data_IF_938855377467
#
_entry.id   IF_938855377467
#
_cell.length_a   1.000
_cell.length_b   1.000
_cell.length_c   1.000
_cell.angle_alpha   90.00
_cell.angle_beta   90.00
_cell.angle_gamma   90.00
#
_symmetry.space_group_name_H-M   'P 1'
#
loop_
_entity.id
_entity.type
_entity.pdbx_description
1 polymer ?
#
# COMPACT_ATOMS: atom_id res chain seq x y z
N UNK A 1 16.89 -24.21 -52.12
CA UNK A 1 18.18 -24.84 -51.56
C UNK A 1 18.08 -24.55 -50.46
N UNK A 2 17.83 -25.38 -50.05
CA UNK A 2 18.41 -26.69 -49.37
C UNK A 2 18.47 -26.74 -47.70
N UNK A 3 17.68 -26.87 -46.59
CA UNK A 3 17.28 -28.16 -45.77
C UNK A 3 18.68 -28.80 -45.21
N UNK A 4 18.88 -29.13 -43.96
CA UNK A 4 19.76 -29.62 -43.42
C UNK A 4 19.37 -29.57 -41.81
N UNK A 5 18.22 -31.01 -41.58
CA UNK A 5 17.99 -31.43 -40.76
C UNK A 5 19.32 -32.44 -39.78
N UNK A 6 19.60 -32.76 -39.10
CA UNK A 6 20.09 -33.53 -38.16
C UNK A 6 19.31 -33.87 -36.61
N UNK A 7 18.38 -35.18 -36.50
CA UNK A 7 18.09 -35.78 -35.62
C UNK A 7 19.41 -37.43 -34.83
N UNK A 8 19.82 -37.09 -33.91
CA UNK A 8 20.01 -38.55 -33.88
C UNK A 8 20.31 -38.98 -32.13
N UNK A 9 19.19 -39.54 -31.99
CA UNK A 9 19.09 -40.50 -30.72
C UNK A 9 20.11 -41.72 -30.55
N UNK A 10 20.57 -41.71 -29.60
CA UNK A 10 21.20 -43.22 -29.41
C UNK A 10 21.11 -43.82 -27.82
N UNK A 11 19.99 -45.02 -28.40
CA UNK A 11 19.63 -46.18 -27.84
C UNK A 11 21.15 -47.02 -27.95
N UNK A 12 21.28 -47.30 -26.72
CA UNK A 12 22.30 -48.42 -26.26
C UNK A 12 21.40 -49.66 -26.51
N UNK A 13 22.10 -51.06 -27.22
CA UNK A 13 21.59 -52.27 -27.19
C UNK A 13 21.80 -52.59 -25.47
N UNK A 14 21.51 -54.03 -25.41
CA UNK A 14 21.01 -54.91 -24.18
C UNK A 14 22.46 -56.38 -24.46
N UNK A 15 23.29 -56.19 -23.90
CA UNK A 15 24.18 -57.79 -23.71
C UNK A 15 23.35 -58.83 -23.29
N UNK A 16 23.73 -60.29 -23.55
CA UNK A 16 23.02 -61.80 -23.71
C UNK A 16 23.49 -61.91 -22.46
N UNK A 17 22.73 -63.28 -21.63
CA UNK A 17 22.85 -63.48 -20.33
C UNK A 17 24.67 -64.61 -20.72
N UNK A 18 25.03 -64.79 -19.66
CA UNK A 18 26.02 -66.13 -19.25
C UNK A 18 25.43 -67.64 -18.95
N UNK A 19 26.06 -68.26 -19.85
CA UNK A 19 25.45 -69.97 -19.30
C UNK A 19 25.49 -70.41 -17.96
N UNK A 20 24.80 -71.37 -17.85
CA UNK A 20 25.37 -72.26 -16.49
C UNK A 20 26.36 -73.76 -16.58
N UNK A 21 26.96 -73.41 -15.13
CA UNK A 21 27.86 -74.67 -15.32
C UNK A 21 27.36 -75.00 -13.58
N UNK A 22 27.15 -76.27 -13.88
CA UNK A 22 26.33 -77.07 -12.68
C UNK A 22 28.19 -77.27 -12.05
N UNK A 23 28.07 -77.26 -10.46
CA UNK A 23 29.05 -77.89 -9.34
C UNK A 23 28.52 -78.09 -8.21
N UNK A 24 28.63 -79.37 -7.56
CA UNK A 24 29.12 -79.74 -6.48
C UNK A 24 27.96 -79.61 -5.46
N UNK A 25 27.07 -80.32 -4.99
CA UNK A 25 26.86 -80.52 -3.24
C UNK A 25 28.00 -80.68 -2.77
N UNK A 26 28.26 -80.02 -1.71
CA UNK A 26 29.08 -80.22 -0.05
C UNK A 26 28.20 -79.65 0.51
N UNK A 27 28.10 -80.79 1.75
CA UNK A 27 27.11 -80.37 2.91
C UNK A 27 28.26 -79.54 3.86
N UNK A 28 27.71 -78.51 4.53
CA UNK A 28 28.76 -77.80 5.57
C UNK A 28 27.84 -78.34 6.92
N UNK A 29 27.97 -78.54 7.84
CA UNK A 29 27.55 -78.38 9.03
C UNK A 29 26.93 -76.98 9.47
N UNK A 30 25.71 -77.08 9.83
CA UNK A 30 24.88 -76.35 10.53
C UNK A 30 25.63 -75.16 11.78
N UNK A 31 26.31 -74.55 11.58
CA UNK A 31 26.92 -73.45 12.76
C UNK A 31 26.32 -72.99 13.42
N UNK A 32 25.32 -73.19 14.88
CA UNK A 32 24.48 -72.64 15.72
C UNK A 32 25.18 -71.46 15.96
N UNK A 33 26.35 -71.44 16.00
CA UNK A 33 26.78 -70.16 17.10
C UNK A 33 26.66 -68.79 16.38
N UNK A 34 26.61 -68.65 14.94
CA UNK A 34 25.99 -67.68 14.20
C UNK A 34 24.17 -66.89 14.87
N UNK A 35 23.87 -67.65 14.75
CA UNK A 35 22.43 -67.41 14.91
C UNK A 35 22.73 -67.07 16.93
N UNK A 36 23.33 -67.75 17.86
CA UNK A 36 23.29 -67.13 19.03
C UNK A 36 24.04 -65.87 19.27
N UNK A 37 24.99 -65.13 18.17
CA UNK A 37 26.19 -63.99 17.88
C UNK A 37 24.70 -62.72 17.07
N UNK A 38 23.37 -63.12 16.61
CA UNK A 38 22.76 -62.56 16.05
C UNK A 38 21.81 -61.94 16.95
N UNK A 39 21.11 -63.20 17.73
CA UNK A 39 19.90 -62.91 18.61
C UNK A 39 20.62 -62.46 19.85
N UNK A 40 21.78 -61.85 19.79
CA UNK A 40 22.41 -61.23 21.65
C UNK A 40 22.84 -59.48 20.26
N UNK A 41 23.49 -59.69 19.52
CA UNK A 41 23.47 -58.46 18.62
C UNK A 41 21.77 -57.57 18.51
N UNK A 42 20.59 -58.61 18.70
CA UNK A 42 19.83 -57.81 18.60
C UNK A 42 18.84 -57.63 19.62
N UNK A 43 19.63 -58.17 20.96
CA UNK A 43 18.89 -58.11 22.32
C UNK A 43 19.66 -56.69 22.73
N UNK A 44 21.04 -56.65 22.13
CA UNK A 44 21.90 -55.99 22.99
C UNK A 44 21.27 -53.99 21.97
N UNK A 45 21.25 -54.25 20.82
CA UNK A 45 20.42 -53.04 19.64
C UNK A 45 19.00 -53.01 20.26
N UNK A 46 17.90 -53.55 21.12
CA UNK A 46 16.59 -53.47 21.43
C UNK A 46 16.97 -52.81 22.58
N UNK A 47 17.81 -53.23 23.52
CA UNK A 47 17.67 -52.67 25.44
C UNK A 47 18.76 -51.95 24.75
N UNK A 48 19.27 -51.54 24.14
CA UNK A 48 20.18 -49.62 23.75
C UNK A 48 18.95 -48.57 23.75
N UNK A 49 17.75 -49.46 22.66
CA UNK A 49 16.96 -48.68 21.93
C UNK A 49 16.12 -48.48 22.46
N UNK A 50 15.50 -49.59 23.90
CA UNK A 50 14.63 -48.98 24.95
C UNK A 50 15.34 -48.58 26.00
N UNK A 51 16.75 -48.05 26.17
CA UNK A 51 17.53 -47.42 27.27
C UNK A 51 17.34 -46.23 26.71
N UNK A 52 17.77 -45.97 25.29
CA UNK A 52 17.73 -44.21 24.88
C UNK A 52 16.16 -44.05 24.44
N UNK A 53 14.88 -44.91 24.70
CA UNK A 53 13.44 -44.19 24.63
C UNK A 53 13.33 -44.36 25.99
N UNK A 54 13.36 -45.13 27.20
CA UNK A 54 13.40 -44.52 29.00
C UNK A 54 14.19 -43.67 29.34
N UNK A 55 15.27 -43.37 29.23
CA UNK A 55 16.03 -42.36 28.91
C UNK A 55 15.87 -40.59 28.33
N UNK A 56 15.67 -40.80 27.24
CA UNK A 56 15.29 -39.88 26.47
C UNK A 56 13.94 -39.26 26.47
N UNK A 57 12.51 -40.06 26.60
CA UNK A 57 11.39 -39.61 27.40
C UNK A 57 11.55 -38.84 28.33
N UNK A 58 11.37 -39.20 29.43
CA UNK A 58 11.69 -38.30 30.69
C UNK A 58 12.61 -36.91 30.22
N UNK A 59 13.47 -37.03 29.67
CA UNK A 59 14.44 -35.94 29.24
C UNK A 59 13.86 -35.00 28.26
N UNK A 60 13.36 -35.34 27.29
CA UNK A 60 12.53 -34.40 26.22
C UNK A 60 10.90 -34.10 26.64
N UNK A 61 10.46 -35.30 27.39
CA UNK A 61 9.42 -34.30 28.69
C UNK A 61 9.17 -33.41 29.41
N UNK A 62 10.60 -33.23 29.72
CA UNK A 62 11.44 -32.28 31.04
C UNK A 62 11.57 -30.93 29.98
N UNK A 63 12.30 -31.54 28.72
CA UNK A 63 12.43 -30.14 27.85
C UNK A 63 11.32 -29.22 27.18
N UNK A 64 10.46 -30.15 26.97
CA UNK A 64 8.96 -30.12 25.92
C UNK A 64 8.07 -29.48 27.09
N UNK A 65 8.31 -29.79 28.28
CA UNK A 65 7.04 -29.49 29.69
C UNK A 65 7.79 -28.41 30.45
N UNK A 66 9.49 -28.12 30.22
CA UNK A 66 9.89 -27.18 31.29
C UNK A 66 9.44 -25.54 30.60
N UNK A 67 8.09 -25.59 29.92
CA UNK A 67 8.11 -24.20 29.49
C UNK A 67 6.21 -24.99 29.74
N UNK A 68 5.77 -24.97 31.24
CA UNK A 68 4.50 -25.43 31.69
C UNK A 68 3.95 -23.89 30.62
N UNK A 69 3.16 -24.51 29.38
CA UNK A 69 2.07 -23.78 28.98
C UNK A 69 0.80 -23.56 30.02
N UNK A 70 1.04 -22.27 30.52
CA UNK A 70 -0.04 -21.83 31.61
C UNK A 70 -0.88 -21.87 30.44
N UNK A 71 -2.05 -22.93 30.03
CA UNK A 71 -2.91 -22.68 29.23
C UNK A 71 -3.97 -22.29 29.89
N UNK A 72 -4.20 -22.06 31.16
CA UNK A 72 -5.24 -21.18 31.86
C UNK A 72 -5.82 -20.23 30.94
N UNK A 73 -7.30 -19.65 30.95
CA UNK A 73 -7.69 -18.68 30.03
C UNK A 73 -8.67 -18.23 31.08
N UNK A 74 -8.96 -16.82 31.06
CA UNK A 74 -10.16 -15.98 31.51
C UNK A 74 -11.47 -16.61 31.12
N UNK A 75 -12.88 -16.54 31.93
CA UNK A 75 -14.26 -17.05 31.11
C UNK A 75 -14.70 -16.13 30.42
N UNK A 76 -14.19 -14.91 30.25
CA UNK A 76 -15.00 -13.73 29.34
C UNK A 76 -15.91 -13.87 29.77
N UNK A 77 -16.79 -12.30 28.88
CA UNK A 77 -16.04 -11.41 27.37
C UNK A 77 -15.16 -10.42 28.26
N UNK A 78 -14.83 -10.39 29.66
CA UNK A 78 -13.91 -9.21 29.94
C UNK A 78 -14.84 -7.85 30.07
N UNK A 79 -14.38 -7.26 30.93
CA UNK A 79 -14.51 -5.53 31.41
C UNK A 79 -13.52 -4.53 31.52
N UNK A 80 -14.15 -3.50 31.03
CA UNK A 80 -12.80 -2.52 31.68
C UNK A 80 -11.89 -2.03 29.72
N UNK A 81 -12.25 -1.12 29.13
CA UNK A 81 -11.52 -1.12 28.10
C UNK A 81 -9.90 -0.75 28.40
N UNK A 82 -9.37 -1.31 27.85
CA UNK A 82 -7.31 -1.12 27.60
C UNK A 82 -7.19 -1.15 26.58
N UNK A 83 -6.39 0.10 25.69
CA UNK A 83 -5.55 0.12 24.67
C UNK A 83 -4.53 -0.82 24.46
N UNK A 84 -4.18 -1.48 23.57
CA UNK A 84 -3.25 -2.61 23.08
C UNK A 84 -2.39 -1.69 21.98
N UNK A 85 -1.52 -1.75 21.96
CA UNK A 85 -0.32 -0.96 21.12
C UNK A 85 0.53 -2.46 20.20
N UNK A 86 0.17 -2.98 19.07
CA UNK A 86 0.72 -4.13 18.33
C UNK A 86 1.78 -2.88 17.70
N UNK A 87 3.24 -3.31 17.67
CA UNK A 87 4.42 -2.51 16.57
C UNK A 87 4.74 -3.15 15.89
N UNK A 88 5.14 -2.26 14.73
CA UNK A 88 5.94 -3.24 13.93
C UNK A 88 7.30 -4.37 13.95
N UNK A 89 6.91 -5.29 13.47
CA UNK A 89 7.72 -6.55 13.92
C UNK A 89 7.46 -7.12 14.91
N UNK A 90 6.26 -6.87 15.80
CA UNK A 90 6.19 -7.69 16.97
C UNK A 90 6.09 -9.16 16.23
N UNK A 91 6.28 -10.20 16.90
CA UNK A 91 5.78 -11.69 17.27
C UNK A 91 4.91 -11.91 17.81
N UNK A 92 3.99 -12.73 17.17
CA UNK A 92 3.19 -13.78 17.97
C UNK A 92 3.11 -13.79 19.92
N UNK A 93 4.46 -14.15 20.30
CA UNK A 93 4.84 -14.27 21.56
C UNK A 93 5.34 -12.48 22.43
N UNK A 94 5.36 -11.52 21.07
CA UNK A 94 5.41 -10.07 22.02
C UNK A 94 4.48 -9.71 21.96
N UNK A 95 3.47 -9.99 21.34
CA UNK A 95 1.69 -9.64 21.37
C UNK A 95 1.65 -10.11 22.57
N UNK A 96 1.23 -11.61 22.47
CA UNK A 96 0.97 -12.72 23.78
C UNK A 96 1.21 -11.91 25.12
N UNK A 97 2.56 -11.64 25.30
CA UNK A 97 3.07 -11.03 26.46
C UNK A 97 2.88 -9.50 26.79
N UNK A 98 2.33 -8.75 25.87
CA UNK A 98 1.73 -7.13 25.95
C UNK A 98 0.19 -7.40 26.54
N UNK A 99 -0.34 -8.80 25.86
CA UNK A 99 -1.94 -8.99 26.21
C UNK A 99 -2.14 -9.29 27.86
N UNK A 100 -0.94 -10.20 28.08
CA UNK A 100 -1.06 -10.75 29.76
C UNK A 100 -0.54 -10.00 30.79
N UNK A 101 0.82 -8.90 30.06
CA UNK A 101 0.60 -7.89 30.74
C UNK A 101 -0.57 -6.97 31.09
N UNK A 102 -1.32 -6.60 29.82
CA UNK A 102 -1.69 -5.29 30.16
C UNK A 102 -3.58 -5.88 31.14
N UNK A 103 -3.49 -7.46 31.36
CA UNK A 103 -4.75 -8.52 31.76
C UNK A 103 -5.74 -8.56 30.96
N UNK A 104 -5.40 -8.77 29.53
CA UNK A 104 -6.58 -8.76 28.78
C UNK A 104 -6.89 -10.25 28.65
N UNK A 105 -5.32 -10.93 28.62
CA UNK A 105 -5.81 -12.40 28.61
C UNK A 105 -4.82 -12.92 29.94
N UNK A 106 -5.34 -14.42 30.41
CA UNK A 106 -4.62 -14.78 31.70
C UNK A 106 -3.59 -15.21 31.48
N UNK A 107 -3.15 -15.69 30.37
CA UNK A 107 -1.72 -16.38 29.92
C UNK A 107 -1.23 -16.44 28.60
N UNK A 108 0.18 -16.07 28.66
CA UNK A 108 0.44 -16.42 27.07
C UNK A 108 0.29 -17.59 26.28
N UNK A 109 -0.01 -18.89 26.92
CA UNK A 109 0.11 -19.84 26.48
C UNK A 109 -1.36 -20.39 25.52
N UNK A 110 -2.19 -19.61 26.56
CA UNK A 110 -3.84 -19.55 26.19
C UNK A 110 -4.10 -18.45 24.43
N UNK A 111 -3.32 -17.52 24.63
CA UNK A 111 -3.32 -16.85 23.36
C UNK A 111 -2.30 -17.65 22.72
N UNK A 112 -1.11 -17.70 22.42
CA UNK A 112 -0.36 -18.44 21.47
C UNK A 112 -1.07 -19.94 20.82
N UNK A 113 -1.62 -20.62 21.81
CA UNK A 113 -2.87 -22.09 21.36
C UNK A 113 -3.72 -21.16 20.65
N UNK A 114 -4.35 -20.39 20.82
CA UNK A 114 -5.37 -20.03 19.93
C UNK A 114 -4.72 -19.63 18.39
N UNK A 115 -3.70 -18.57 18.58
CA UNK A 115 -2.91 -18.05 17.21
C UNK A 115 -2.55 -19.08 16.35
N UNK A 116 -1.54 -20.34 16.85
CA UNK A 116 -1.39 -21.14 16.16
C UNK A 116 -2.42 -22.01 15.55
N UNK A 117 -3.78 -22.09 15.85
CA UNK A 117 -5.23 -22.72 15.47
C UNK A 117 -5.45 -21.80 14.12
N UNK A 118 -4.77 -21.07 14.38
CA UNK A 118 -5.29 -20.19 13.10
C UNK A 118 -4.36 -18.73 12.61
N UNK A 119 -3.04 -19.97 11.84
CA UNK A 119 -1.96 -18.90 11.50
C UNK A 119 -2.10 -17.99 10.05
N UNK A 120 -3.39 -18.37 9.45
CA UNK A 120 -3.36 -17.11 8.34
C UNK A 120 -4.06 -15.76 9.16
N UNK A 121 -4.83 -16.24 10.44
CA UNK A 121 -5.43 -15.04 10.84
C UNK A 121 -4.12 -14.10 11.78
N UNK A 122 -3.55 -15.25 12.38
CA UNK A 122 -2.59 -14.36 13.15
C UNK A 122 -1.45 -13.77 12.48
N UNK A 123 -1.26 -13.94 11.12
CA UNK A 123 0.16 -13.45 10.51
C UNK A 123 -1.12 -12.22 9.68
N UNK A 124 -1.89 -11.98 9.62
CA UNK A 124 -2.95 -10.79 9.19
C UNK A 124 -3.01 -9.50 10.02
N UNK A 125 -2.62 -9.95 11.28
CA UNK A 125 -2.51 -8.84 12.75
C UNK A 125 -2.05 -7.62 11.87
N UNK A 126 -2.49 -6.50 12.06
CA UNK A 126 -1.58 -5.23 11.40
C UNK A 126 -1.10 -4.57 12.83
N UNK A 127 -0.05 -4.18 12.41
CA UNK A 127 0.45 -2.90 13.59
C UNK A 127 -0.11 -2.06 13.81
N UNK A 128 -0.45 -1.45 14.85
CA UNK A 128 -1.80 -0.40 15.50
C UNK A 128 -2.16 -0.41 16.48
N UNK A 129 -3.36 0.28 17.37
CA UNK A 129 -3.56 0.67 18.58
C UNK A 129 -4.63 -0.38 18.40
N UNK A 130 -5.41 -1.02 19.23
CA UNK A 130 -6.83 -1.91 19.37
C UNK A 130 -7.39 -1.55 20.89
N UNK A 131 -8.28 -1.35 20.84
CA UNK A 131 -9.39 -1.61 21.98
C UNK A 131 -9.95 -3.01 22.58
N UNK A 132 -9.21 -3.42 23.56
CA UNK A 132 -9.63 -5.05 24.28
C UNK A 132 -10.39 -4.40 25.43
N UNK A 133 -10.69 -5.50 26.01
CA UNK A 133 -11.55 -5.54 27.68
C UNK A 133 -10.57 -6.52 28.38
N UNK A 134 -10.18 -6.28 29.65
CA UNK A 134 -9.29 -6.40 30.43
C UNK A 134 -10.30 -8.06 30.88
N UNK A 135 -9.27 -9.02 31.09
CA UNK A 135 -10.33 -10.71 31.30
C UNK A 135 -11.11 -11.33 30.29
N UNK A 136 -11.18 -10.46 28.75
CA UNK A 136 -11.56 -11.81 27.94
C UNK A 136 -10.84 -13.16 28.04
N UNK A 137 -11.32 -13.71 27.42
CA UNK A 137 -10.95 -15.06 26.70
C UNK A 137 -9.55 -14.78 25.58
N UNK A 138 -8.49 -15.28 25.62
CA UNK A 138 -7.57 -15.62 24.27
C UNK A 138 -8.47 -15.37 23.03
N UNK A 139 -9.50 -16.13 22.78
CA UNK A 139 -10.04 -16.69 21.71
C UNK A 139 -10.67 -15.09 21.28
N UNK A 140 -10.88 -14.47 22.07
CA UNK A 140 -11.85 -13.22 22.05
C UNK A 140 -10.95 -12.42 21.73
N UNK A 141 -9.57 -11.91 22.02
CA UNK A 141 -8.71 -11.22 21.90
C UNK A 141 -8.21 -11.31 20.35
N UNK A 142 -8.06 -12.76 20.23
CA UNK A 142 -7.25 -13.06 18.75
C UNK A 142 -8.34 -12.61 18.12
N UNK A 143 -9.67 -13.00 18.21
CA UNK A 143 -10.59 -12.14 17.02
C UNK A 143 -10.63 -10.57 17.12
N UNK A 144 -10.47 -10.30 18.17
CA UNK A 144 -10.45 -8.47 17.96
C UNK A 144 -9.20 -8.30 17.41
N UNK A 145 -7.87 -8.59 17.57
CA UNK A 145 -6.71 -8.32 16.77
C UNK A 145 -6.72 -8.45 15.41
N UNK A 146 -7.21 -9.96 15.24
CA UNK A 146 -7.11 -10.40 13.43
C UNK A 146 -8.39 -9.83 12.61
N UNK A 147 -9.46 -8.80 13.49
CA UNK A 147 -10.17 -8.25 12.38
C UNK A 147 -9.69 -6.55 12.24
N UNK A 148 -9.47 -5.95 10.95
CA UNK A 148 -8.85 -4.96 10.17
C UNK A 148 -9.80 -4.16 11.13
N UNK A 149 -10.91 -3.88 11.30
CA UNK A 149 -12.13 -3.14 11.36
C UNK A 149 -11.90 -2.80 12.96
N UNK A 150 -11.61 -3.73 14.15
CA UNK A 150 -11.12 -3.36 15.01
C UNK A 150 -10.24 -2.22 15.77
N UNK A 151 -8.77 -2.40 14.59
CA UNK A 151 -7.70 -1.42 14.42
C UNK A 151 -7.97 0.14 14.41
N UNK A 152 -7.65 1.15 15.37
CA UNK A 152 -7.99 2.05 15.92
C UNK A 152 -6.95 2.76 15.26
N UNK A 153 -7.55 3.69 13.89
CA UNK A 153 -6.63 4.27 13.55
C UNK A 153 -6.72 5.51 13.33
N UNK A 154 -6.15 6.17 14.23
CA UNK A 154 -5.80 7.24 14.33
C UNK A 154 -5.79 8.09 13.11
N UNK A 155 -5.38 7.70 12.07
CA UNK A 155 -5.05 8.41 11.01
C UNK A 155 -5.58 9.57 10.73
N UNK A 156 -4.76 10.58 10.07
CA UNK A 156 -5.22 11.91 9.52
C UNK A 156 -5.48 11.98 8.32
N UNK A 157 -6.10 11.59 7.54
CA UNK A 157 -7.01 12.03 6.36
C UNK A 157 -6.89 13.41 6.05
N UNK A 158 -6.20 13.35 4.63
CA UNK A 158 -5.80 14.59 3.96
C UNK A 158 -7.03 13.88 2.46
N UNK A 159 -8.14 15.21 2.21
CA UNK A 159 -8.54 14.81 1.28
C UNK A 159 -7.73 15.14 -0.12
N UNK A 160 -8.11 14.62 -0.87
CA UNK A 160 -7.89 15.11 -2.75
C UNK A 160 -8.03 16.74 -2.89
N UNK A 161 -7.46 17.50 -3.64
CA UNK A 161 -7.39 18.75 -3.88
C UNK A 161 -7.32 20.21 -3.13
N UNK A 162 -6.61 19.62 -1.57
CA UNK A 162 -6.48 20.70 -0.86
C UNK A 162 -5.12 20.97 -1.41
N UNK A 163 -5.21 22.28 -1.06
CA UNK A 163 -3.82 23.21 -1.02
C UNK A 163 -2.43 22.72 -0.13
N UNK A 164 -1.62 23.02 -0.09
CA UNK A 164 -0.70 22.70 0.38
C UNK A 164 -0.85 23.40 2.43
N UNK A 165 -0.75 24.45 1.65
CA UNK A 165 -1.37 24.84 2.91
C UNK A 165 -2.66 24.87 4.09
N UNK A 166 -3.52 24.44 3.30
CA UNK A 166 -4.83 23.50 3.56
C UNK A 166 -4.63 22.29 4.36
N UNK A 167 -3.71 21.56 3.79
CA UNK A 167 -2.79 20.33 4.18
C UNK A 167 -1.93 20.23 4.95
N UNK A 168 -1.47 21.53 5.29
CA UNK A 168 -0.75 21.82 6.47
C UNK A 168 -1.61 22.54 7.71
N UNK A 169 -2.65 22.65 7.90
CA UNK A 169 -3.75 22.65 8.93
C UNK A 169 -4.45 20.95 8.80
N UNK A 170 -4.44 20.69 8.07
CA UNK A 170 -4.91 19.17 8.71
C UNK A 170 -4.24 18.62 8.83
N UNK A 171 -3.06 18.44 8.84
CA UNK A 171 -1.75 17.83 9.82
C UNK A 171 -1.26 18.19 11.08
N UNK A 172 -1.79 19.65 11.31
CA UNK A 172 -1.94 20.37 12.65
C UNK A 172 -2.84 19.97 13.38
N UNK A 173 -3.91 20.22 12.90
CA UNK A 173 -4.86 19.63 13.95
C UNK A 173 -4.97 18.55 14.74
N UNK A 174 -4.75 17.33 13.74
CA UNK A 174 -4.61 16.30 13.79
C UNK A 174 -3.24 16.13 14.99
N UNK A 175 -2.29 16.33 14.42
CA UNK A 175 -0.92 15.94 15.04
C UNK A 175 -0.33 16.58 16.07
N UNK A 176 -0.99 17.70 16.16
CA UNK A 176 -0.52 18.81 17.62
C UNK A 176 0.70 19.91 17.22
N UNK A 177 1.03 19.30 15.92
CA UNK A 177 2.49 20.17 15.41
C UNK A 177 1.99 21.38 14.47
N UNK A 178 2.42 22.31 15.35
CA UNK A 178 2.33 23.68 14.87
C UNK A 178 2.13 23.91 13.06
N UNK A 179 1.38 24.63 12.26
CA UNK A 179 1.12 25.43 11.26
C UNK A 179 2.48 25.45 10.60
N UNK A 180 3.17 26.62 11.80
CA UNK A 180 4.84 27.15 10.92
C UNK A 180 5.14 25.80 10.92
N UNK A 181 5.63 24.78 11.76
CA UNK A 181 6.76 23.87 11.62
C UNK A 181 6.46 23.41 10.08
N UNK A 182 5.40 22.84 9.74
CA UNK A 182 4.94 22.57 8.17
C UNK A 182 5.42 23.34 7.30
N UNK A 183 5.23 24.60 7.59
CA UNK A 183 5.38 25.78 6.31
C UNK A 183 7.14 25.87 6.25
N UNK A 184 7.95 25.25 7.62
CA UNK A 184 9.17 25.35 7.59
C UNK A 184 9.85 24.39 6.94
N UNK A 185 9.32 23.31 6.99
CA UNK A 185 9.81 22.09 6.82
C UNK A 185 9.82 21.78 5.46
N UNK A 186 8.64 22.48 4.51
CA UNK A 186 8.46 22.32 3.17
C UNK A 186 9.41 23.77 2.35
N UNK A 187 10.12 24.30 2.88
CA UNK A 187 11.13 24.82 2.09
C UNK A 187 12.57 24.38 2.28
N UNK A 188 12.73 23.31 3.12
CA UNK A 188 13.56 22.03 3.29
C UNK A 188 13.36 21.04 2.22
N UNK A 189 13.96 21.39 0.75
CA UNK A 189 13.23 20.13 0.00
C UNK A 189 13.90 19.02 0.37
N UNK A 190 15.35 18.81 0.50
CA UNK A 190 15.81 18.01 1.12
C UNK A 190 15.42 17.26 2.06
N UNK A 191 15.05 17.90 3.27
CA UNK A 191 14.78 17.36 4.19
C UNK A 191 13.39 16.72 4.04
N UNK A 192 12.50 16.81 2.99
CA UNK A 192 11.12 15.89 2.94
C UNK A 192 11.32 14.97 1.60
N UNK A 193 12.64 15.25 0.89
CA UNK A 193 12.67 14.33 -0.41
C UNK A 193 11.62 14.61 -1.54
N UNK A 194 11.60 15.86 -1.63
CA UNK A 194 11.19 16.97 -2.58
C UNK A 194 11.88 16.70 -3.97
N UNK A 195 11.76 15.80 -4.94
CA UNK A 195 12.33 15.60 -6.22
C UNK A 195 13.19 16.98 -6.90
N UNK A 196 13.70 17.77 -7.74
CA UNK A 196 14.84 18.34 -8.46
C UNK A 196 13.51 19.04 -9.44
N UNK A 197 12.91 18.20 -9.77
CA UNK A 197 11.51 18.65 -10.59
C UNK A 197 10.38 19.35 -9.88
N UNK A 198 10.62 19.48 -8.57
CA UNK A 198 9.18 20.23 -8.22
C UNK A 198 10.08 21.41 -8.09
N UNK A 199 11.03 21.84 -8.33
CA UNK A 199 11.72 23.10 -7.96
C UNK A 199 11.65 24.11 -7.12
N UNK A 200 11.53 22.92 -5.66
CA UNK A 200 11.62 23.88 -4.38
C UNK A 200 9.76 24.12 -3.99
N UNK A 201 9.16 23.62 -5.28
CA UNK A 201 7.49 24.19 -5.14
C UNK A 201 7.17 23.06 -4.03
N UNK A 202 6.24 22.74 -2.92
CA UNK A 202 5.56 21.70 -2.67
C UNK A 202 4.27 21.40 -2.98
N UNK A 203 3.58 22.56 -3.41
CA UNK A 203 2.64 22.47 -4.12
C UNK A 203 1.83 20.94 -5.59
N UNK A 204 1.34 20.21 -4.83
CA UNK A 204 1.28 18.94 -5.87
C UNK A 204 1.79 17.48 -5.63
N UNK A 205 3.00 18.11 -4.55
CA UNK A 205 3.81 17.02 -4.16
C UNK A 205 2.92 16.37 -2.82
N UNK A 206 1.90 16.80 -2.32
CA UNK A 206 1.52 16.15 -0.66
C UNK A 206 0.29 15.12 -1.07
N UNK A 207 0.67 13.96 -1.15
CA UNK A 207 -0.09 13.04 -1.78
C UNK A 207 -1.62 13.01 -0.17
N UNK A 208 -2.61 12.95 -1.32
CA UNK A 208 -4.11 12.92 -0.56
C UNK A 208 -4.01 11.39 0.13
N UNK A 209 -4.21 10.91 1.45
CA UNK A 209 -4.66 9.40 1.72
C UNK A 209 -4.53 9.93 3.02
N UNK A 210 -4.84 8.71 3.89
CA UNK A 210 -4.83 8.59 5.00
C UNK A 210 -3.58 7.78 5.84
N UNK A 211 -3.05 8.87 6.69
CA UNK A 211 -1.67 8.75 7.41
C UNK A 211 -1.90 8.51 8.65
N UNK A 212 -0.78 7.01 8.57
CA UNK A 212 -0.92 6.55 10.46
C UNK A 212 0.08 7.45 10.56
N UNK A 213 1.02 8.33 11.46
CA UNK A 213 2.44 9.05 11.25
C UNK A 213 2.83 8.41 12.60
N UNK A 214 3.85 7.91 13.16
CA UNK A 214 4.61 7.53 14.47
C UNK A 214 4.52 8.74 15.03
N UNK A 215 4.27 8.59 16.80
CA UNK A 215 3.64 9.42 17.37
C UNK A 215 5.11 10.71 17.85
N UNK A 216 6.01 10.59 17.74
CA UNK A 216 7.19 11.37 17.81
C UNK A 216 7.67 11.80 16.23
N UNK A 217 6.77 11.49 15.06
CA UNK A 217 7.60 12.34 13.74
C UNK A 217 7.33 13.43 13.85
N UNK A 218 8.33 14.17 13.56
CA UNK A 218 8.42 15.61 13.00
C UNK A 218 7.48 15.86 11.79
N UNK A 219 7.25 17.43 11.65
CA UNK A 219 6.62 17.79 10.47
C UNK A 219 7.47 17.44 9.23
N UNK A 220 9.07 17.21 9.23
CA UNK A 220 9.83 16.91 7.89
C UNK A 220 9.31 15.72 7.63
N UNK A 221 9.63 14.98 8.62
CA UNK A 221 9.40 13.07 8.20
C UNK A 221 7.86 12.66 8.35
N UNK A 222 6.41 13.67 8.40
CA UNK A 222 5.33 13.58 7.75
C UNK A 222 5.35 14.15 6.14
N UNK A 223 5.59 15.45 5.97
CA UNK A 223 6.03 15.67 4.51
C UNK A 223 6.74 14.78 3.68
N UNK A 224 7.62 14.60 4.00
CA UNK A 224 8.19 13.40 3.38
C UNK A 224 8.11 12.03 3.26
N UNK A 225 6.28 11.10 4.07
CA UNK A 225 5.99 10.39 3.37
C UNK A 225 4.97 10.40 2.38
N UNK A 226 4.15 12.06 2.52
CA UNK A 226 3.57 12.64 1.87
C UNK A 226 4.33 12.58 -0.01
N UNK A 227 4.93 13.31 0.22
CA UNK A 227 6.54 13.36 -0.84
C UNK A 227 6.36 12.20 -1.29
N UNK A 228 6.59 11.34 -1.00
CA UNK A 228 7.15 9.56 -1.31
C UNK A 228 5.72 8.94 -1.65
N UNK A 229 4.69 9.13 -1.11
CA UNK A 229 3.60 8.80 -2.21
C UNK A 229 3.09 8.95 -3.19
N UNK A 230 3.49 10.51 -3.72
CA UNK A 230 3.17 10.89 -4.55
C UNK A 230 4.20 10.17 -5.73
N UNK A 231 5.41 10.14 -5.65
CA UNK A 231 6.46 9.90 -6.35
C UNK A 231 6.07 8.73 -6.65
N UNK A 232 5.44 7.65 -5.72
CA UNK A 232 5.44 6.37 -5.74
C UNK A 232 4.07 5.73 -6.82
N UNK A 233 2.91 6.77 -6.85
CA UNK A 233 1.72 7.50 -7.48
C UNK A 233 2.30 7.27 -8.86
N UNK A 234 2.95 8.37 -9.18
CA UNK A 234 3.68 8.67 -10.50
C UNK A 234 4.25 7.69 -10.93
N UNK A 235 5.61 6.53 -10.26
CA UNK A 235 6.20 5.99 -10.66
C UNK A 235 4.80 4.61 -11.59
N UNK A 236 3.97 4.59 -10.32
CA UNK A 236 2.75 3.42 -10.73
C UNK A 236 2.31 3.95 -12.15
N UNK A 237 1.78 5.33 -12.08
CA UNK A 237 1.32 5.58 -13.41
C UNK A 237 2.49 5.62 -14.92
N UNK A 238 4.04 5.30 -14.44
CA UNK A 238 4.93 5.34 -15.86
C UNK A 238 5.10 6.93 -16.09
N UNK A 239 4.90 7.73 -15.21
CA UNK A 239 5.35 8.67 -15.32
C UNK A 239 7.05 8.98 -15.32
N UNK A 240 7.57 9.32 -16.49
CA UNK A 240 9.61 9.85 -15.73
C UNK A 240 9.53 10.86 -15.14
N UNK A 241 10.31 10.74 -14.38
CA UNK A 241 11.07 11.87 -13.88
C UNK A 241 10.76 13.22 -14.46
N UNK A 242 11.46 13.63 -15.56
CA UNK A 242 11.32 14.91 -16.27
C UNK A 242 9.88 15.63 -16.78
N UNK A 243 8.98 14.35 -16.74
CA UNK A 243 7.66 14.79 -17.22
C UNK A 243 6.68 14.96 -15.88
N UNK A 244 7.04 14.68 -14.51
CA UNK A 244 6.52 14.09 -13.34
C UNK A 244 5.75 16.18 -12.85
N UNK A 245 6.37 16.94 -13.15
CA UNK A 245 5.67 18.39 -12.64
C UNK A 245 4.80 18.57 -13.65
N UNK A 246 5.09 18.39 -14.93
CA UNK A 246 3.86 18.97 -15.75
C UNK A 246 2.69 17.98 -15.55
N UNK A 247 3.08 16.51 -15.04
CA UNK A 247 1.60 15.96 -14.99
C UNK A 247 0.99 16.15 -13.55
N UNK A 248 1.73 16.45 -12.92
CA UNK A 248 0.95 16.96 -11.93
C UNK A 248 0.48 18.56 -12.01
N UNK A 249 0.82 19.35 -12.65
CA UNK A 249 -0.04 20.36 -12.51
C UNK A 249 -0.95 20.14 -13.59
N UNK A 250 -1.18 19.09 -14.76
CA UNK A 250 -2.22 19.19 -15.57
C UNK A 250 -3.45 18.09 -14.12
N UNK A 251 -2.94 16.77 -13.26
CA UNK A 251 -3.81 16.33 -12.54
C UNK A 251 -4.43 17.35 -11.78
N UNK A 252 -3.81 18.69 -11.58
CA UNK A 252 -4.05 19.04 -10.14
C UNK A 252 -5.40 20.03 -10.96
N UNK A 253 -5.19 19.99 -12.16
CA UNK A 253 -6.02 20.86 -13.10
C UNK A 253 -7.48 20.07 -13.12
N UNK A 254 -7.15 18.36 -13.51
CA UNK A 254 -8.34 17.66 -13.77
C UNK A 254 -8.88 17.37 -12.64
N UNK A 255 -8.26 17.28 -11.20
CA UNK A 255 -8.47 17.50 -9.90
C UNK A 255 -9.74 18.23 -9.49
N UNK A 256 -9.88 19.47 -9.96
CA UNK A 256 -10.15 20.69 -9.97
C UNK A 256 -11.89 20.98 -10.65
N UNK A 257 -11.82 20.00 -11.71
CA UNK A 257 -12.48 20.40 -12.91
C UNK A 257 -13.64 18.84 -13.01
N UNK A 258 -13.08 17.88 -12.74
CA UNK A 258 -13.66 16.09 -12.73
C UNK A 258 -14.66 16.28 -11.15
N UNK A 259 -15.66 15.96 -11.54
CA UNK A 259 -16.66 15.57 -10.56
C UNK A 259 -16.55 13.68 -10.74
N UNK A 260 -16.74 13.12 -11.75
CA UNK A 260 -16.88 12.19 -11.58
C UNK A 260 -15.25 11.27 -12.10
N UNK A 261 -14.55 10.06 -11.25
CA UNK A 261 -13.63 9.46 -12.27
C UNK A 261 -13.74 9.25 -13.51
N UNK A 262 -14.54 9.04 -14.37
CA UNK A 262 -14.61 8.72 -15.76
C UNK A 262 -14.60 9.86 -16.25
N UNK A 263 -14.56 11.10 -15.92
CA UNK A 263 -14.72 11.65 -16.74
C UNK A 263 -12.81 12.86 -16.87
N UNK A 264 -12.49 12.11 -15.86
CA UNK A 264 -10.79 12.61 -15.74
C UNK A 264 -10.16 12.21 -16.73
N UNK A 265 -10.01 11.07 -17.53
CA UNK A 265 -8.95 11.31 -18.57
C UNK A 265 -9.92 12.24 -20.19
N UNK A 266 -10.99 12.21 -20.01
CA UNK A 266 -11.32 13.17 -21.12
C UNK A 266 -11.14 14.63 -20.82
N UNK A 267 -11.52 14.90 -19.72
CA UNK A 267 -10.57 16.19 -19.28
C UNK A 267 -8.99 16.60 -19.62
N UNK A 268 -8.30 15.55 -19.38
CA UNK A 268 -7.17 15.65 -18.94
C UNK A 268 -6.70 15.95 -20.89
N UNK A 269 -7.33 14.78 -21.71
CA UNK A 269 -7.34 15.46 -23.14
C UNK A 269 -8.02 16.30 -23.09
N UNK A 270 -9.13 16.91 -23.02
CA UNK A 270 -9.15 18.49 -23.32
C UNK A 270 -8.26 19.72 -22.89
N UNK A 271 -7.69 19.67 -22.17
CA UNK A 271 -6.61 20.70 -21.49
C UNK A 271 -5.44 20.03 -22.57
N UNK A 272 -5.07 18.90 -22.91
CA UNK A 272 -3.71 18.70 -23.15
C UNK A 272 -4.35 19.12 -25.17
N UNK A 273 -4.99 19.28 -25.69
CA UNK A 273 -5.71 19.61 -26.90
C UNK A 273 -5.70 21.22 -27.31
N UNK A 274 -5.90 21.75 -25.97
CA UNK A 274 -5.83 23.38 -25.95
C UNK A 274 -4.33 23.58 -25.64
N UNK A 275 -3.04 22.76 -25.16
CA UNK A 275 -1.99 23.10 -25.47
C UNK A 275 -1.24 22.75 -26.40
N UNK A 276 -2.00 21.69 -27.01
CA UNK A 276 -1.43 20.92 -28.28
C UNK A 276 -1.62 21.75 -29.56
N UNK A 277 -2.54 22.97 -29.50
CA UNK A 277 -3.31 23.62 -30.63
C UNK A 277 -3.18 24.92 -30.24
N UNK A 278 -1.73 25.76 -31.00
CA UNK A 278 -1.65 26.92 -31.06
C UNK A 278 -2.92 28.25 -31.51
N UNK A 279 -3.82 27.60 -32.40
CA UNK A 279 -4.91 28.81 -33.02
C UNK A 279 -6.27 28.09 -32.36
N UNK A 280 -7.17 28.74 -33.50
CA UNK A 280 -8.93 28.25 -32.34
C UNK A 280 -8.63 26.85 -32.27
N UNK A 281 -9.69 26.36 -31.32
CA UNK A 281 -10.78 27.17 -30.63
C UNK A 281 -10.25 28.26 -29.70
N UNK A 282 -9.08 27.68 -29.31
CA UNK A 282 -8.50 28.01 -27.47
C UNK A 282 -7.66 29.23 -27.64
N UNK A 283 -6.78 29.29 -28.75
CA UNK A 283 -5.31 29.90 -28.70
C UNK A 283 -3.78 29.17 -27.80
N UNK A 284 -4.29 27.78 -26.93
CA UNK A 284 -3.23 27.17 -25.69
C UNK A 284 -3.94 27.92 -24.37
N UNK A 285 -5.37 28.46 -24.18
CA UNK A 285 -5.88 29.07 -23.09
C UNK A 285 -6.31 27.80 -22.70
N UNK A 286 -6.08 27.54 -21.48
CA UNK A 286 -6.90 26.80 -20.49
C UNK A 286 -8.11 26.78 -20.01
N UNK A 287 -7.73 28.12 -19.60
CA UNK A 287 -9.85 29.04 -19.17
C UNK A 287 -9.74 27.94 -17.59
N UNK A 288 -9.45 28.08 -17.04
CA UNK A 288 -9.40 26.99 -15.47
C UNK A 288 -9.72 28.13 -14.98
N UNK A 289 -11.00 28.56 -13.58
CA UNK A 289 -10.94 29.45 -13.24
C UNK A 289 -10.69 29.08 -11.21
N UNK A 290 -10.30 27.18 -11.50
CA UNK A 290 -9.62 27.42 -10.26
C UNK A 290 -8.64 27.76 -10.22
N UNK A 291 -7.53 27.83 -11.25
CA UNK A 291 -6.19 28.13 -11.39
C UNK A 291 -6.27 29.85 -11.15
N UNK A 292 -6.83 30.60 -11.78
CA UNK A 292 -7.54 31.96 -11.56
C UNK A 292 -7.31 32.22 -9.68
N UNK A 293 -8.34 31.56 -9.44
CA UNK A 293 -8.68 31.44 -7.85
C UNK A 293 -7.41 31.00 -7.05
N UNK A 294 -6.76 29.98 -7.36
CA UNK A 294 -5.20 29.44 -6.96
C UNK A 294 -4.27 31.00 -6.70
N UNK A 295 -4.23 31.29 -8.22
CA UNK A 295 -3.40 32.55 -8.08
C UNK A 295 -3.65 33.65 -7.31
N UNK A 296 -4.68 34.10 -7.23
CA UNK A 296 -4.96 34.86 -6.14
C UNK A 296 -5.37 34.61 -4.61
N UNK A 297 -4.99 33.70 -3.97
CA UNK A 297 -4.85 32.97 -2.88
C UNK A 297 -6.07 32.67 -2.23
N UNK A 298 -7.57 32.57 -2.84
CA UNK A 298 -8.56 32.57 -2.59
C UNK A 298 -9.57 31.36 -3.04
N UNK A 299 -9.81 30.96 -2.29
CA UNK A 299 -10.89 29.62 -2.56
C UNK A 299 -12.04 30.34 -2.71
N UNK A 300 -12.32 30.20 -4.45
CA UNK A 300 -13.57 30.33 -4.39
C UNK A 300 -13.85 29.29 -5.86
N UNK A 301 -15.22 29.16 -6.36
CA UNK A 301 -15.73 28.35 -6.89
C UNK A 301 -15.64 29.17 -8.51
N UNK A 302 -16.09 30.75 -7.66
CA UNK A 302 -16.54 31.66 -8.98
C UNK A 302 -15.37 33.10 -8.43
N UNK A 303 -14.64 33.33 -9.35
CA UNK A 303 -13.74 34.36 -9.61
C UNK A 303 -14.39 35.29 -9.36
N UNK A 304 -13.76 36.25 -9.23
CA UNK A 304 -14.81 38.03 -9.16
C UNK A 304 -14.21 38.29 -11.07
N UNK A 305 -15.10 39.18 -11.86
CA UNK A 305 -14.57 40.08 -12.94
C UNK A 305 -12.89 40.44 -12.80
N UNK A 306 -12.97 40.98 -11.41
CA UNK A 306 -11.65 41.67 -11.81
C UNK A 306 -10.32 40.49 -11.40
N UNK A 307 -10.64 39.67 -10.90
CA UNK A 307 -9.40 38.50 -10.57
C UNK A 307 -9.38 37.79 -12.37
N UNK A 308 -10.18 37.63 -13.09
CA UNK A 308 -10.84 37.11 -13.94
C UNK A 308 -9.73 37.86 -15.00
N UNK A 309 -9.53 39.30 -15.00
CA UNK A 309 -9.07 40.13 -16.16
C UNK A 309 -7.37 40.46 -14.91
N UNK A 310 -7.17 39.79 -14.38
CA UNK A 310 -5.36 40.35 -13.52
C UNK A 310 -4.95 39.71 -14.43
N UNK A 311 -4.05 39.92 -15.31
CA UNK A 311 -2.93 39.71 -16.20
C UNK A 311 -1.29 39.74 -15.13
N UNK A 312 -1.63 40.29 -13.94
CA UNK A 312 -0.41 40.14 -12.82
C UNK A 312 -0.28 38.73 -12.44
N UNK A 313 -1.82 38.20 -12.31
CA UNK A 313 -2.15 36.17 -11.92
C UNK A 313 -1.06 35.93 -12.70
N UNK A 314 0.01 34.86 -12.30
CA UNK A 314 0.93 34.05 -13.36
C UNK A 314 -0.12 32.56 -13.49
N UNK A 315 -0.78 32.25 -12.78
CA UNK A 315 -1.96 31.42 -12.85
C UNK A 315 -3.12 31.54 -13.68
N UNK A 316 -3.04 33.12 -14.00
CA UNK A 316 -4.68 33.10 -14.81
C UNK A 316 -4.42 32.33 -16.23
N UNK A 317 -5.00 31.44 -16.77
CA UNK A 317 -4.76 30.27 -18.25
C UNK A 317 -5.92 30.79 -18.71
N UNK A 318 -7.11 31.92 -18.00
CA UNK A 318 -7.44 33.01 -19.19
C UNK A 318 -7.20 33.70 -20.19
N UNK A 319 -5.55 34.37 -19.79
CA UNK A 319 -4.91 35.33 -20.52
C UNK A 319 -4.11 35.21 -20.92
N UNK A 320 -3.19 34.17 -19.86
CA UNK A 320 -1.75 33.31 -20.34
C UNK A 320 -1.80 32.19 -20.98
N UNK A 321 -1.33 31.57 -21.96
CA UNK A 321 -1.93 30.59 -22.70
C UNK A 321 -0.43 29.48 -22.29
N UNK A 322 -0.83 28.35 -22.38
CA UNK A 322 0.23 26.73 -21.98
C UNK A 322 -0.05 26.62 -20.45
N UNK A 323 0.65 25.83 -19.48
CA UNK A 323 0.34 25.13 -18.03
C UNK A 323 0.71 26.45 -17.53
N UNK A 324 0.00 26.41 -16.24
CA UNK A 324 0.67 27.67 -15.24
C UNK A 324 1.97 27.04 -14.61
N UNK A 325 2.31 28.03 -14.19
CA UNK A 325 3.75 27.83 -12.98
C UNK A 325 4.17 26.56 -12.32
N UNK A 326 3.04 26.11 -11.37
CA UNK A 326 2.85 25.03 -10.79
C UNK A 326 1.69 24.50 -10.95
N UNK A 327 1.55 23.36 -9.85
CA UNK A 327 -0.04 22.80 -9.44
C UNK A 327 -0.78 23.39 -8.47
N UNK A 328 -2.00 23.71 -8.89
CA UNK A 328 -2.87 24.13 -8.11
C UNK A 328 -3.67 24.22 -7.01
N UNK A 329 -3.36 22.52 -6.63
CA UNK A 329 -4.02 21.37 -5.19
C UNK A 329 -3.22 20.59 -5.95
N UNK A 330 -3.22 19.47 -4.30
CA UNK A 330 -2.38 17.83 -4.50
C UNK A 330 -3.70 17.17 -4.98
N UNK A 331 -3.10 16.37 -6.10
CA UNK A 331 -4.65 16.19 -6.99
C UNK A 331 -4.22 14.42 -6.35
N UNK A 332 -5.32 13.66 -6.06
CA UNK A 332 -5.46 12.26 -5.67
C UNK A 332 -4.57 10.91 -7.35
N UNK A 333 -5.05 10.03 -6.93
CA UNK A 333 -4.29 8.90 -8.00
C UNK A 333 -4.65 9.10 -8.96
N UNK A 334 -6.69 9.33 -8.95
CA UNK A 334 -7.15 9.35 -10.28
C UNK A 334 -6.94 9.85 -11.15
N UNK A 335 -6.67 11.77 -10.52
CA UNK A 335 -6.49 12.34 -11.41
C UNK A 335 -4.93 12.39 -12.48
N UNK A 336 -3.78 12.08 -11.11
CA UNK A 336 -2.49 11.68 -11.92
C UNK A 336 -2.49 10.48 -12.71
N UNK A 337 -3.24 9.86 -12.70
CA UNK A 337 -3.50 8.19 -13.71
C UNK A 337 -4.12 8.98 -14.91
N UNK A 338 -4.95 9.92 -14.95
CA UNK A 338 -5.99 10.55 -15.69
C UNK A 338 -4.53 11.48 -16.48
N UNK A 339 -3.82 12.05 -16.09
CA UNK A 339 -3.26 13.22 -16.69
C UNK A 339 -1.91 12.60 -17.87
N UNK A 340 -1.68 11.14 -17.21
CA UNK A 340 -0.32 10.55 -17.41
C UNK A 340 -1.03 9.80 -18.34
N UNK A 341 -2.37 9.59 -18.65
CA UNK A 341 -3.16 8.31 -19.47
C UNK A 341 -4.03 8.98 -20.18
N UNK A 342 -4.65 10.61 -20.99
CA UNK A 342 -5.48 10.53 -21.19
C UNK A 342 -6.33 9.57 -22.10
N UNK A 343 -7.51 9.95 -22.12
CA UNK A 343 -8.62 9.62 -23.41
C UNK A 343 -8.23 10.18 -24.50
N UNK A 344 -8.41 9.10 -25.41
CA UNK A 344 -8.32 9.43 -26.93
C UNK A 344 -9.45 10.46 -27.35
N UNK A 345 -9.35 11.85 -28.03
CA UNK A 345 -10.76 12.62 -28.27
C UNK A 345 -10.44 13.61 -29.28
N UNK A 346 -11.31 14.28 -29.79
CA UNK A 346 -11.42 16.12 -30.59
C UNK A 346 -11.72 17.03 -29.87
N UNK A 347 -11.80 16.96 -28.61
CA UNK A 347 -12.82 17.77 -27.29
C UNK A 347 -11.88 18.74 -26.99
N UNK A 348 -12.63 20.26 -27.58
CA UNK A 348 -11.90 21.46 -26.23
C UNK A 348 -12.48 22.06 -25.29
N UNK A 349 -13.74 21.21 -25.40
CA UNK A 349 -14.36 21.78 -24.41
C UNK A 349 -15.13 21.24 -23.47
N UNK A 350 -15.62 21.18 -22.26
CA UNK A 350 -16.53 20.37 -21.58
C UNK A 350 -17.86 20.98 -20.97
N UNK A 351 -18.67 21.02 -20.00
CA UNK A 351 -19.49 21.51 -18.85
C UNK A 351 -20.41 20.65 -18.22
N UNK A 352 -20.09 20.45 -16.84
CA UNK A 352 -21.07 19.32 -16.05
C UNK A 352 -22.55 19.80 -16.80
N UNK A 353 -23.83 19.35 -17.40
CA UNK A 353 -25.04 19.62 -17.29
C UNK A 353 -26.12 19.37 -16.23
N UNK A 354 -25.62 18.64 -15.27
CA UNK A 354 -25.87 18.22 -14.08
C UNK A 354 -25.43 18.28 -12.96
N UNK A 355 -25.39 19.49 -11.89
CA UNK A 355 -24.73 19.59 -10.91
C UNK A 355 -25.00 18.52 -10.17
N UNK A 356 -26.01 17.78 -9.96
CA UNK A 356 -26.38 16.74 -8.69
C UNK A 356 -25.47 15.19 -9.15
N UNK A 357 -26.07 14.89 -10.49
CA UNK A 357 -25.32 13.35 -10.89
C UNK A 357 -23.86 13.85 -11.49
N UNK A 358 -23.05 14.88 -11.72
CA UNK A 358 -21.90 15.40 -12.12
C UNK A 358 -21.29 14.91 -13.33
N UNK A 359 -23.36 14.57 -14.15
CA UNK A 359 -22.79 14.82 -15.79
C UNK A 359 -22.53 15.44 -16.28
N UNK A 360 -21.54 15.25 -17.47
CA UNK A 360 -20.50 15.96 -18.60
C UNK A 360 -20.75 15.79 -19.44
N UNK A 361 -20.70 17.11 -20.79
CA UNK A 361 -20.53 16.97 -21.96
C UNK A 361 -19.51 17.69 -22.30
N UNK A 362 -19.34 16.97 -23.49
CA UNK A 362 -18.07 17.31 -24.27
C UNK A 362 -18.34 17.99 -25.74
N UNK A 363 -17.72 19.16 -26.20
CA UNK A 363 -17.47 19.63 -27.35
C UNK A 363 -16.64 19.33 -28.35
N UNK A 364 -16.09 19.55 -29.64
CA UNK A 364 -15.38 19.40 -30.33
C UNK A 364 -15.17 21.49 -30.46
N UNK A 365 -16.40 22.04 -30.82
CA UNK A 365 -16.24 23.49 -31.18
C UNK A 365 -17.29 24.10 -30.37
N UNK A 366 -17.04 25.54 -30.29
CA UNK A 366 -17.97 26.56 -29.23
C UNK A 366 -19.41 25.91 -29.73
N UNK A 367 -19.37 25.85 -30.35
CA UNK A 367 -21.20 25.58 -30.87
C UNK A 367 -21.94 24.83 -30.35
N UNK A 368 -20.91 23.44 -30.49
CA UNK A 368 -21.32 22.11 -29.45
C UNK A 368 -21.24 22.63 -28.34
N UNK A 369 -20.44 23.16 -27.05
CA UNK A 369 -20.33 23.86 -26.13
C UNK A 369 -21.56 24.23 -25.41
N UNK A 370 -21.55 25.52 -26.43
CA UNK A 370 -23.03 26.69 -26.47
C UNK A 370 -24.23 26.05 -26.23
N UNK A 371 -24.19 24.62 -26.93
CA UNK A 371 -25.75 23.43 -27.12
C UNK A 371 -25.72 22.75 -25.54
N UNK A 372 -24.34 22.68 -25.17
CA UNK A 372 -24.16 21.53 -23.71
C UNK A 372 -24.83 22.67 -22.70
N UNK A 373 -24.30 23.82 -22.62
CA UNK A 373 -24.59 24.43 -21.62
C UNK A 373 -26.36 25.46 -21.91
N UNK A 374 -26.63 24.86 -22.77
CA UNK A 374 -28.31 25.39 -22.69
C UNK A 374 -29.05 23.81 -21.90
N UNK A 375 -28.40 23.02 -21.77
CA UNK A 375 -28.89 22.09 -20.92
C UNK A 375 -28.74 21.99 -19.49
N UNK A 376 -28.12 23.09 -18.79
CA UNK A 376 -27.82 23.55 -17.49
C UNK A 376 -29.37 24.08 -16.91
#
# INVERSE_FOLDING_TARGET
MTQGDVSHTIFGEPEPPPTRRRGHHRHAKRNNRRWLVLLIALALLGGAAWAAVSVIKPVLSSVFNGGGSETADFPGPGEGAVEIVVTPGETGEDIATTLRDAGVVKTRGAYIDVARSDPERAAAIQPGRYNLLKGMTAAEAFAVLGDPANRITSGTTVREGLWATETFEVLSKSTGIPVKEYAAAAKDARAIGLPAEAEGNVEGWLAPSTYEFPENSTAAEQLAAMVAQTVKVLDTAGVAPKDREKVLILASLVEAEAKLDEDRPKIARVFLNRLETDGAPTYGLLQSDAAVSYGAQRRSLFPSEAELNDASNPYNTRLIPGLPPGPISNPGAASIKAAANPADGPWFFFVAVNPITGETKYGVTLDDHNKNVREL
#
